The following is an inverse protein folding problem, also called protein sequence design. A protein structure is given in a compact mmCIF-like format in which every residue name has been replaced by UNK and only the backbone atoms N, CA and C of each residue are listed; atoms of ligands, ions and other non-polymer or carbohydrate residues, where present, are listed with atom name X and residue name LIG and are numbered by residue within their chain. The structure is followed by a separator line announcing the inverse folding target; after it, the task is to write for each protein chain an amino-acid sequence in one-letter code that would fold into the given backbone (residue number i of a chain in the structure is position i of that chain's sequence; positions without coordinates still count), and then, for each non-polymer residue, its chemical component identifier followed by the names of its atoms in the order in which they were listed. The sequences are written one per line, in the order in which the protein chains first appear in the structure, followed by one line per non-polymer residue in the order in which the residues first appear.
data_IF_902433556732
#
_entry.id   IF_902433556732
#
_cell.length_a   1.000
_cell.length_b   1.000
_cell.length_c   1.000
_cell.angle_alpha   90.00
_cell.angle_beta   90.00
_cell.angle_gamma   90.00
#
_symmetry.space_group_name_H-M   'P 1'
#
loop_
_entity.id
_entity.type
_entity.pdbx_description
1 polymer ?
#
# COMPACT_ATOMS: atom_id res chain seq x y z
N UNK A 1 -14.42 9.94 11.16
CA UNK A 1 -13.55 9.98 9.91
C UNK A 1 -12.90 9.93 11.28
N UNK A 2 -12.21 11.42 11.62
CA UNK A 2 -11.63 11.57 12.16
C UNK A 2 -11.00 10.71 13.67
N UNK A 3 -11.39 10.42 14.28
CA UNK A 3 -11.80 9.34 15.32
C UNK A 3 -10.85 8.25 14.82
N UNK A 4 -10.98 7.34 13.53
CA UNK A 4 -10.67 6.26 13.20
C UNK A 4 -8.95 7.00 12.82
N UNK A 5 -9.18 7.88 12.28
CA UNK A 5 -7.51 8.62 11.97
C UNK A 5 -6.62 8.67 13.35
N UNK A 6 -6.84 9.41 13.80
CA UNK A 6 -6.33 9.30 15.45
C UNK A 6 -6.29 7.54 16.21
N UNK A 7 -6.67 7.06 16.33
CA UNK A 7 -6.37 5.64 16.33
C UNK A 7 -5.49 4.66 15.60
N UNK A 8 -5.47 5.62 14.21
CA UNK A 8 -4.40 4.39 13.42
C UNK A 8 -3.17 5.42 13.67
N UNK A 9 -2.87 6.75 14.02
CA UNK A 9 -1.44 7.61 14.25
C UNK A 9 -1.42 6.62 15.82
N UNK A 10 -2.34 6.48 16.82
CA UNK A 10 -2.00 6.12 18.40
C UNK A 10 -1.40 4.92 18.27
N UNK A 11 -2.29 3.55 17.78
CA UNK A 11 -2.23 2.78 18.39
C UNK A 11 -1.92 1.02 17.13
N UNK A 12 -2.55 1.71 16.13
CA UNK A 12 -2.69 0.78 14.99
C UNK A 12 -1.61 0.75 13.79
N UNK A 13 -0.74 0.91 13.97
CA UNK A 13 0.64 0.68 13.08
C UNK A 13 1.88 1.57 13.25
N UNK A 14 1.45 3.14 13.55
CA UNK A 14 2.22 4.32 13.49
C UNK A 14 2.81 4.70 15.24
N UNK A 15 2.06 4.28 16.10
CA UNK A 15 2.88 4.57 17.16
C UNK A 15 3.18 5.81 17.32
N UNK A 16 3.18 6.85 17.18
CA UNK A 16 3.49 8.52 17.41
C UNK A 16 3.57 8.26 18.66
N UNK A 17 2.82 7.96 19.53
CA UNK A 17 2.80 8.22 20.97
C UNK A 17 4.04 7.91 21.70
N UNK A 18 4.34 6.72 21.13
CA UNK A 18 5.72 5.80 21.47
C UNK A 18 7.09 6.51 21.07
N UNK A 19 7.13 7.59 20.48
CA UNK A 19 8.06 8.39 19.97
C UNK A 19 9.07 9.00 21.14
N UNK A 20 10.05 8.53 20.94
CA UNK A 20 11.12 9.51 21.87
C UNK A 20 12.09 10.78 20.92
N UNK A 21 11.22 11.70 19.84
CA UNK A 21 11.79 12.67 19.41
C UNK A 21 11.76 13.58 20.46
N UNK A 22 12.37 14.40 20.75
CA UNK A 22 11.74 15.44 21.36
C UNK A 22 12.66 17.12 20.37
N UNK A 23 12.67 16.95 19.07
CA UNK A 23 13.12 18.18 18.40
C UNK A 23 11.92 18.39 17.63
N UNK A 24 11.53 19.40 17.71
CA UNK A 24 9.60 19.94 17.55
C UNK A 24 9.88 19.67 15.46
N UNK A 25 11.02 20.17 15.14
CA UNK A 25 11.19 20.18 13.35
C UNK A 25 10.73 18.34 12.92
N UNK A 26 11.34 17.29 13.76
CA UNK A 26 11.80 16.05 13.44
C UNK A 26 9.92 15.55 13.66
N UNK A 27 9.31 15.98 15.14
CA UNK A 27 8.52 15.91 15.37
C UNK A 27 6.98 15.71 14.25
N UNK A 28 7.04 16.82 13.72
CA UNK A 28 6.14 17.48 12.66
C UNK A 28 6.56 16.77 11.55
N UNK A 29 7.54 16.23 10.99
CA UNK A 29 8.15 15.26 9.86
C UNK A 29 7.42 14.55 10.05
N UNK A 30 7.65 13.67 11.09
CA UNK A 30 6.99 12.02 11.70
C UNK A 30 5.43 12.22 11.58
N UNK A 31 4.80 13.81 12.12
CA UNK A 31 3.75 13.39 12.24
C UNK A 31 2.93 13.80 10.99
N UNK A 32 3.68 14.38 9.69
CA UNK A 32 3.13 14.82 8.30
C UNK A 32 3.16 13.76 7.88
N UNK A 33 4.56 12.47 8.03
CA UNK A 33 4.71 11.17 7.25
C UNK A 33 3.43 10.25 7.53
N UNK A 34 3.22 10.34 8.79
CA UNK A 34 2.24 9.13 9.58
C UNK A 34 0.76 9.21 8.97
N UNK A 35 0.46 10.82 9.36
CA UNK A 35 -0.60 11.63 8.81
C UNK A 35 -1.43 10.72 7.29
N UNK A 36 0.19 11.21 6.71
CA UNK A 36 0.01 10.73 5.15
C UNK A 36 -0.72 9.19 4.89
N UNK A 37 0.37 8.38 5.63
CA UNK A 37 -0.01 6.76 5.75
C UNK A 37 -1.12 6.39 5.95
N UNK A 38 -1.71 6.73 7.74
CA UNK A 38 -3.08 6.82 8.28
C UNK A 38 -4.52 7.13 7.25
N UNK A 39 -4.10 8.37 6.08
CA UNK A 39 -5.17 8.82 5.29
C UNK A 39 -5.27 7.89 3.90
N UNK A 40 -4.15 7.34 3.69
CA UNK A 40 -3.82 6.10 2.46
C UNK A 40 -4.71 4.98 3.34
N UNK A 41 -3.91 4.52 4.19
CA UNK A 41 -4.84 3.55 4.54
C UNK A 41 -6.21 3.47 4.62
N UNK A 42 -6.97 4.75 5.43
CA UNK A 42 -8.26 4.77 5.50
C UNK A 42 -8.64 4.67 4.17
N UNK A 43 -8.68 5.29 3.33
CA UNK A 43 -9.18 5.42 1.62
C UNK A 43 -9.05 4.08 1.38
N UNK A 44 -8.23 2.97 1.93
CA UNK A 44 -8.05 1.64 1.10
C UNK A 44 -8.73 0.94 2.12
N UNK A 45 -9.11 1.23 3.51
CA UNK A 45 -10.39 0.31 3.93
C UNK A 45 -11.66 0.92 3.58
N UNK A 46 -11.92 2.13 3.29
CA UNK A 46 -13.15 3.03 2.17
C UNK A 46 -13.17 1.89 0.73
N UNK A 47 -12.35 1.37 0.40
CA UNK A 47 -12.38 0.61 -1.00
C UNK A 47 -12.40 -0.20 -1.08
N UNK A 48 -12.07 -1.41 0.18
CA UNK A 48 -12.34 -2.80 0.27
C UNK A 48 -13.48 -3.33 -0.07
N UNK A 49 -14.42 -2.81 -0.05
CA UNK A 49 -15.65 -3.95 -0.51
C UNK A 49 -16.04 -3.75 -1.87
N UNK A 50 -15.39 -2.77 -2.57
CA UNK A 50 -15.45 -2.64 -4.04
C UNK A 50 -16.75 -1.63 -4.06
N UNK A 51 -17.31 -1.25 -3.33
CA UNK A 51 -18.62 0.00 -3.34
C UNK A 51 -18.26 1.41 -3.68
N UNK A 52 -17.19 1.99 -3.75
CA UNK A 52 -16.67 2.98 -4.35
C UNK A 52 -15.90 3.05 -5.34
N UNK A 53 -16.37 3.46 -6.53
CA UNK A 53 -15.74 3.94 -8.24
C UNK A 53 -14.71 4.77 -7.89
N UNK A 54 -13.39 4.82 -6.89
CA UNK A 54 -12.40 5.27 -6.60
C UNK A 54 -11.14 4.86 -7.73
N UNK A 55 -10.53 5.51 -8.52
CA UNK A 55 -9.21 4.84 -9.29
C UNK A 55 -8.13 5.27 -8.46
N UNK A 56 -7.30 4.00 -8.63
CA UNK A 56 -5.85 3.48 -7.95
C UNK A 56 -5.46 5.02 -7.37
N UNK A 57 -5.07 5.59 -8.88
CA UNK A 57 -4.32 7.59 -8.32
C UNK A 57 -4.57 8.40 -7.21
N UNK A 58 -5.69 7.66 -6.79
CA UNK A 58 -5.95 8.73 -5.33
C UNK A 58 -5.18 8.56 -3.98
N UNK A 59 -4.36 7.56 -4.44
CA UNK A 59 -3.79 6.91 -3.37
C UNK A 59 -2.25 6.64 -3.50
N UNK A 60 -2.04 6.20 -4.79
CA UNK A 60 -1.02 5.97 -5.84
C UNK A 60 -0.54 6.42 -6.73
N UNK A 61 0.74 6.48 -7.18
CA UNK A 61 1.55 6.79 -8.41
C UNK A 61 1.38 5.71 -9.79
N UNK A 62 1.37 6.45 -11.11
CA UNK A 62 1.12 5.00 -12.32
C UNK A 62 2.75 4.24 -11.99
N UNK A 63 3.91 4.59 -11.34
CA UNK A 63 4.44 3.92 -11.69
C UNK A 63 4.20 2.84 -10.27
N UNK A 64 3.95 3.07 -8.93
CA UNK A 64 3.50 2.38 -7.82
C UNK A 64 2.19 1.13 -8.79
N UNK A 65 1.22 1.74 -10.01
CA UNK A 65 -0.24 0.91 -10.22
C UNK A 65 0.92 -0.14 -11.18
N UNK A 66 1.75 0.14 -11.34
CA UNK A 66 2.53 -0.54 -12.41
C UNK A 66 3.37 -2.01 -11.77
N UNK A 67 3.76 -1.39 -10.79
CA UNK A 67 4.19 -1.86 -9.72
C UNK A 67 2.92 -3.34 -8.73
N UNK A 68 2.01 -2.68 -8.71
CA UNK A 68 0.61 -3.38 -8.26
C UNK A 68 0.09 -4.44 -9.32
N UNK A 69 -0.03 -4.01 -10.53
CA UNK A 69 -0.24 -4.90 -11.61
C UNK A 69 0.41 -6.17 -11.58
N UNK A 70 2.07 -5.57 -11.42
CA UNK A 70 2.88 -6.71 -11.48
C UNK A 70 2.59 -8.27 -10.64
N UNK A 71 2.83 -7.14 -9.60
CA UNK A 71 2.39 -7.75 -7.69
C UNK A 71 0.76 -8.90 -8.16
N UNK A 72 -0.12 -8.05 -8.57
CA UNK A 72 -1.32 -9.10 -8.87
C UNK A 72 -1.43 -10.54 -9.78
N UNK A 73 -0.34 -10.72 -10.53
CA UNK A 73 -0.07 -11.51 -11.58
C UNK A 73 0.23 -12.48 -10.51
N UNK A 74 1.53 -12.10 -9.66
CA UNK A 74 1.75 -13.31 -8.77
C UNK A 74 0.91 -13.58 -7.62
N UNK A 75 -0.37 -12.91 -7.34
CA UNK A 75 -0.86 -13.52 -6.41
C UNK A 75 -2.25 -14.01 -6.49
N UNK A 76 -2.86 -13.71 -7.74
CA UNK A 76 -3.55 -14.53 -8.43
C UNK A 76 -3.55 -15.84 -8.60
N UNK A 77 -4.11 -16.56 -7.97
CA UNK A 77 -4.30 -18.44 -8.19
C UNK A 77 -5.23 -19.01 -9.47
N UNK A 78 -5.03 -19.91 -9.47
CA UNK A 78 -5.54 -21.00 -10.99
C UNK A 78 -7.56 -20.27 -10.85
N UNK A 79 -7.83 -20.54 -10.00
CA UNK A 79 -9.46 -20.06 -10.20
C UNK A 79 -9.92 -18.74 -9.81
N UNK A 80 -11.01 -18.81 -9.99
CA UNK A 80 -12.00 -17.49 -10.26
C UNK A 80 -11.57 -16.92 -8.91
N UNK A 81 -12.24 -17.76 -7.91
CA UNK A 81 -12.25 -16.96 -6.45
C UNK A 81 -10.79 -16.89 -5.76
N UNK A 82 -9.44 -16.99 -6.87
CA UNK A 82 -8.65 -16.12 -6.24
C UNK A 82 -7.81 -15.53 -6.91
N UNK A 83 -8.73 -14.98 -7.62
CA UNK A 83 -8.79 -13.88 -8.63
C UNK A 83 -9.21 -12.88 -8.24
N UNK A 84 -8.00 -11.41 -8.11
CA UNK A 84 -8.72 -9.89 -7.72
C UNK A 84 -10.09 -9.92 -8.47
N UNK A 85 -11.00 -9.53 -7.69
CA UNK A 85 -12.40 -9.26 -8.43
C UNK A 85 -12.70 -7.94 -9.24
N UNK A 86 -11.83 -7.26 -8.82
CA UNK A 86 -11.69 -5.32 -9.00
C UNK A 86 -10.74 -5.24 -10.27
N UNK A 87 -11.36 -4.43 -10.94
CA UNK A 87 -10.64 -3.76 -12.30
C UNK A 87 -9.14 -3.08 -11.83
N UNK A 88 -7.83 -3.71 -12.23
CA UNK A 88 -7.36 -3.07 -11.65
C UNK A 88 -6.78 -1.23 -11.75
N UNK A 89 -7.31 -0.61 -12.61
CA UNK A 89 -7.24 0.74 -12.17
C UNK A 89 -7.71 1.48 -10.54
N UNK A 90 -8.52 0.31 -10.61
CA UNK A 90 -9.45 1.08 -8.98
C UNK A 90 -8.96 0.71 -7.73
N UNK A 91 -9.31 1.64 -7.09
CA UNK A 91 -8.24 1.36 -5.44
C UNK A 91 -8.67 0.33 -4.86
N UNK A 92 -10.00 -0.28 -5.18
CA UNK A 92 -10.63 -1.42 -4.83
C UNK A 92 -9.56 -2.67 -5.08
N UNK A 93 -9.04 -2.79 -6.66
CA UNK A 93 -8.12 -3.23 -6.71
C UNK A 93 -6.50 -3.49 -6.05
N UNK A 94 -6.25 -1.86 -6.05
CA UNK A 94 -5.01 -1.86 -5.04
C UNK A 94 -5.30 -2.62 -4.02
N UNK A 95 -6.34 -2.28 -3.45
CA UNK A 95 -6.71 -2.45 -1.56
C UNK A 95 -6.32 -4.21 -1.73
N UNK A 96 -7.02 -4.30 -2.57
CA UNK A 96 -7.07 -6.02 -2.45
C UNK A 96 -5.30 -6.85 -2.54
N UNK A 97 -5.07 -6.11 -3.46
CA UNK A 97 -3.32 -6.64 -3.45
C UNK A 97 -2.50 -6.18 -2.28
N UNK A 98 -2.76 -5.46 -2.08
CA UNK A 98 -1.88 -4.66 -0.36
C UNK A 98 -2.69 -5.92 1.07
N UNK A 99 -3.97 -5.93 0.84
CA UNK A 99 -4.37 -6.71 1.71
C UNK A 99 -3.64 -8.14 1.85
N UNK A 100 -3.69 -8.45 0.26
CA UNK A 100 -3.06 -10.02 -0.19
C UNK A 100 -1.37 -10.03 1.01
N UNK A 101 -1.12 -8.94 0.38
CA UNK A 101 0.73 -8.90 0.73
C UNK A 101 0.80 -8.55 2.56
N UNK A 102 -0.44 -8.17 2.92
CA UNK A 102 -0.52 -8.32 4.65
C UNK A 102 -0.98 -9.60 5.01
N UNK A 103 -0.83 -10.28 4.52
CA UNK A 103 -1.28 -11.84 4.73
C UNK A 103 -3.02 -12.09 5.18
N UNK A 104 -3.69 -11.02 4.54
CA UNK A 104 -5.40 -11.13 4.00
C UNK A 104 -5.14 -12.83 2.92
N UNK A 105 -5.89 -13.70 3.23
CA UNK A 105 -6.10 -14.77 2.20
C UNK A 105 -6.77 -14.49 0.80
N UNK A 106 -7.85 -13.86 0.97
CA UNK A 106 -8.01 -12.59 -0.46
C UNK A 106 -9.48 -13.41 -1.00
N UNK A 107 -10.20 -14.24 -0.17
CA UNK A 107 -11.54 -15.03 0.16
C UNK A 107 -12.29 -13.95 0.21
N UNK A 108 -13.61 -13.92 -0.50
CA UNK A 108 -15.05 -12.63 -0.47
C UNK A 108 -15.64 -13.22 1.07
N UNK A 109 -15.19 -14.67 1.29
CA UNK A 109 -15.85 -15.78 2.40
C UNK A 109 -14.89 -14.68 3.58
N UNK A 110 -14.03 -14.63 3.71
CA UNK A 110 -13.18 -14.53 4.73
C UNK A 110 -13.67 -13.02 5.41
N UNK A 111 -13.24 -13.01 6.99
CA UNK A 111 -13.26 -11.44 7.12
C UNK A 111 -12.41 -10.28 6.47
N UNK A 112 -12.93 -9.54 6.25
CA UNK A 112 -12.48 -8.18 5.48
C UNK A 112 -11.14 -7.50 6.33
N UNK A 113 -9.90 -6.95 5.13
CA UNK A 113 -8.96 -6.75 5.71
C UNK A 113 -8.99 -5.78 6.52
N UNK A 114 -8.42 -5.44 7.78
CA UNK A 114 -8.34 -4.58 8.50
C UNK A 114 -7.32 -3.86 8.60
N UNK A 115 -7.51 -2.59 9.31
CA UNK A 115 -5.90 -1.53 9.57
C UNK A 115 -4.93 -2.24 9.33
N UNK A 116 -4.30 -3.04 10.29
CA UNK A 116 -2.95 -3.66 10.69
C UNK A 116 -2.52 -4.25 9.75
N UNK A 117 -3.52 -5.20 8.65
CA UNK A 117 -3.45 -6.59 7.41
C UNK A 117 -3.07 -4.80 6.45
N UNK A 118 -3.73 -4.00 5.74
CA UNK A 118 -3.53 -2.83 5.17
C UNK A 118 -2.34 -2.04 5.54
N UNK A 119 -2.08 -1.94 6.69
CA UNK A 119 -0.44 -1.50 7.09
C UNK A 119 0.51 -2.16 6.54
N UNK A 120 0.57 -3.58 7.36
CA UNK A 120 1.91 -4.55 6.80
C UNK A 120 1.86 -4.21 5.14
N UNK A 121 0.74 -4.94 4.67
CA UNK A 121 0.89 -4.75 3.03
C UNK A 121 1.33 -3.73 2.92
N UNK A 122 0.89 -2.07 2.91
CA UNK A 122 1.64 -1.11 2.48
C UNK A 122 3.11 -1.18 3.13
N UNK A 123 3.73 -1.07 3.89
CA UNK A 123 4.92 -2.00 4.30
C UNK A 123 5.77 -2.43 3.29
N UNK A 124 5.18 -3.55 3.12
CA UNK A 124 5.28 -5.14 2.17
C UNK A 124 5.53 -4.48 0.69
N UNK A 125 4.82 -3.41 0.34
CA UNK A 125 4.61 -3.23 -0.82
C UNK A 125 5.64 -1.64 -1.15
N UNK A 126 5.70 -0.83 0.09
CA UNK A 126 6.83 0.34 -0.06
C UNK A 126 7.91 -0.45 -0.26
N UNK A 127 8.57 -1.63 0.06
CA UNK A 127 9.94 -2.12 -0.27
C UNK A 127 10.16 -3.22 -1.29
N UNK A 128 9.13 -3.18 -1.98
CA UNK A 128 8.92 -3.99 -3.10
C UNK A 128 9.16 -3.09 -4.41
N UNK A 129 8.59 -1.70 -4.02
CA UNK A 129 8.51 -0.74 -5.10
C UNK A 129 9.55 -0.17 -5.03
N UNK A 130 10.17 -0.04 -4.11
CA UNK A 130 12.15 0.74 -3.90
C UNK A 130 12.58 -0.16 -4.57
N UNK A 131 12.75 -1.26 -4.10
CA UNK A 131 13.64 -2.35 -4.65
C UNK A 131 13.39 -2.40 -6.32
N UNK A 132 12.31 -2.53 -7.17
CA UNK A 132 12.04 -2.11 -8.22
C UNK A 132 12.46 -1.19 -8.80
N UNK A 133 12.84 0.26 -8.41
CA UNK A 133 12.81 1.62 -8.92
C UNK A 133 14.57 1.63 -8.99
N UNK A 134 14.91 0.80 -7.90
CA UNK A 134 16.45 0.52 -7.47
C UNK A 134 17.00 0.01 -9.21
N UNK A 135 16.12 -1.03 -9.35
CA UNK A 135 16.37 -2.15 -10.51
C UNK A 135 16.36 -1.97 -11.72
N UNK A 136 15.56 -0.90 -11.82
CA UNK A 136 15.51 0.21 -12.98
C UNK A 136 16.76 0.89 -13.37
N UNK A 137 17.45 1.48 -12.34
CA UNK A 137 18.14 2.93 -12.07
C UNK A 137 19.38 1.89 -12.56
N UNK A 138 19.52 0.48 -11.91
CA UNK A 138 20.70 -0.25 -12.22
C UNK A 138 20.38 -0.15 -13.61
N UNK A 139 19.76 -0.97 -14.01
CA UNK A 139 19.45 -1.48 -15.66
C UNK A 139 19.73 -0.22 -16.60
N UNK A 140 19.34 0.93 -16.40
CA UNK A 140 19.57 2.21 -17.21
C UNK A 140 21.10 2.77 -17.09
N UNK A 141 21.85 2.47 -16.16
CA UNK A 141 23.41 2.92 -15.51
C UNK A 141 24.30 1.27 -16.06
N UNK A 142 23.59 -0.03 -16.41
CA UNK A 142 24.25 -0.81 -17.47
C UNK A 142 24.13 -0.46 -18.49
N UNK A 143 23.25 -0.02 -18.75
CA UNK A 143 22.93 0.02 -20.68
C UNK A 143 23.46 1.39 -21.20
N UNK A 144 23.76 2.47 -20.15
CA UNK A 144 25.03 3.65 -21.14
C UNK A 144 26.50 3.13 -20.44
N UNK A 145 26.68 1.82 -20.42
CA UNK A 145 27.78 1.89 -20.65
C UNK A 145 28.13 1.29 -21.62
N UNK A 146 28.50 1.82 -22.40
CA UNK A 146 29.11 1.90 -24.11
C UNK A 146 30.30 1.67 -23.62
N UNK A 147 30.35 0.09 -24.11
CA UNK A 147 31.94 -0.62 -24.66
C UNK A 147 32.67 0.24 -25.83
N UNK A 148 33.51 0.70 -25.52
CA UNK A 148 34.38 1.53 -26.72
C UNK A 148 34.93 0.64 -28.04
#
# INVERSE_FOLDING_TARGET
MIEQLFRLLKKQGLGLEDTQITEAERLLKLAAVATKAAAVTLQLLQARDGQTDQAALVAFTPAEIDVLSAINATLEGKTAKQKNPHPLTSLAAATWIIARLGGWDGYASSRPPGPITLHRGLQAFAAIAHGFALGIDLAFRAGNVCIP
#
